data_IF_699214176129
#
_entry.id   IF_699214176129
#
_cell.length_a   1.000
_cell.length_b   1.000
_cell.length_c   1.000
_cell.angle_alpha   90.00
_cell.angle_beta   90.00
_cell.angle_gamma   90.00
#
_symmetry.space_group_name_H-M   'P 1'
#
loop_
_entity.id
_entity.type
_entity.pdbx_description
1 polymer ?
#
# COMPACT_ATOMS: atom_id res chain seq x y z
N UNK A 1 52.18 11.17 31.03
CA UNK A 1 50.65 11.08 31.69
C UNK A 1 50.17 10.48 30.69
N UNK A 2 49.66 9.17 31.34
CA UNK A 2 48.86 7.83 30.40
C UNK A 2 47.67 8.60 30.09
N UNK A 3 47.82 8.50 28.70
CA UNK A 3 46.36 8.80 27.61
C UNK A 3 45.78 7.30 27.57
N UNK A 4 44.56 7.51 27.68
CA UNK A 4 43.38 6.12 27.55
C UNK A 4 42.54 6.45 26.52
N UNK A 5 42.26 5.52 25.68
CA UNK A 5 41.13 5.44 24.35
C UNK A 5 40.23 4.38 25.18
N UNK A 6 38.54 4.66 25.44
CA UNK A 6 37.91 3.92 25.52
C UNK A 6 37.18 4.22 24.28
N UNK A 7 36.87 2.69 23.20
CA UNK A 7 36.13 2.87 21.95
C UNK A 7 35.66 1.34 21.78
N UNK A 8 34.28 1.84 20.91
CA UNK A 8 32.96 1.25 20.80
C UNK A 8 32.68 1.10 19.49
N UNK A 9 32.96 0.15 19.23
CA UNK A 9 32.22 -0.89 17.62
C UNK A 9 31.15 -0.89 17.39
N UNK A 10 29.98 -0.34 16.97
CA UNK A 10 28.65 -0.30 17.22
C UNK A 10 28.45 -0.90 15.69
N UNK A 11 27.20 -1.03 15.44
CA UNK A 11 26.38 -1.73 14.29
C UNK A 11 26.46 -0.50 13.04
N UNK A 12 26.29 1.12 13.57
CA UNK A 12 26.32 1.60 12.95
C UNK A 12 27.80 2.92 12.95
N UNK A 13 28.01 3.04 14.29
CA UNK A 13 29.04 4.16 14.52
C UNK A 13 30.30 3.43 15.08
N UNK A 14 31.55 4.16 14.96
CA UNK A 14 32.39 3.46 15.76
C UNK A 14 33.26 4.93 16.93
N UNK A 15 33.03 4.69 17.76
CA UNK A 15 33.06 5.34 18.72
C UNK A 15 34.64 5.51 19.72
N UNK A 16 34.58 7.18 19.97
CA UNK A 16 35.81 7.07 20.60
C UNK A 16 35.77 7.59 21.90
N UNK A 17 36.05 7.69 23.19
CA UNK A 17 36.20 8.53 24.29
C UNK A 17 37.67 8.33 24.84
N UNK A 18 38.74 9.79 24.61
CA UNK A 18 40.26 9.84 25.06
C UNK A 18 40.00 10.48 26.51
N UNK A 19 40.93 10.01 27.28
CA UNK A 19 40.97 10.61 28.80
C UNK A 19 42.25 10.40 28.89
N UNK A 20 42.79 11.22 29.94
CA UNK A 20 43.99 11.65 30.40
C UNK A 20 43.93 10.70 31.48
N UNK A 21 44.41 10.38 32.35
CA UNK A 21 44.75 9.16 33.71
C UNK A 21 45.89 9.86 34.55
N UNK A 22 45.54 10.68 35.35
CA UNK A 22 45.66 11.18 36.30
C UNK A 22 45.46 11.03 37.93
N UNK A 23 46.44 10.07 38.49
CA UNK A 23 45.96 9.16 39.89
C UNK A 23 45.01 10.55 40.64
N UNK A 24 44.62 11.60 40.50
CA UNK A 24 44.27 12.78 41.41
C UNK A 24 42.48 13.10 40.43
N UNK A 25 42.35 13.12 38.87
CA UNK A 25 41.63 13.60 38.44
C UNK A 25 41.84 12.80 36.96
N UNK A 26 40.98 11.46 36.91
CA UNK A 26 40.68 10.78 35.42
C UNK A 26 39.78 12.23 35.00
N UNK A 27 40.30 12.67 33.73
CA UNK A 27 39.66 13.59 33.18
C UNK A 27 38.98 13.38 31.69
N UNK A 28 37.97 13.34 30.79
CA UNK A 28 37.43 13.23 29.62
C UNK A 28 38.20 14.52 29.09
N UNK A 29 39.16 13.94 27.99
CA UNK A 29 39.38 14.79 27.15
C UNK A 29 38.66 15.69 25.83
N UNK A 30 39.04 14.38 25.05
CA UNK A 30 38.02 14.22 23.73
C UNK A 30 37.13 13.33 23.07
N UNK A 31 36.23 13.41 22.20
CA UNK A 31 35.76 12.07 21.68
C UNK A 31 36.01 12.41 20.15
N UNK A 32 35.63 11.06 19.36
CA UNK A 32 36.00 10.75 17.82
C UNK A 32 34.49 10.26 17.65
N UNK A 33 34.05 9.98 16.65
CA UNK A 33 33.05 9.47 15.64
C UNK A 33 32.78 9.56 14.43
N UNK A 34 32.98 7.91 14.11
CA UNK A 34 32.72 7.91 12.07
C UNK A 34 31.56 6.82 11.85
N UNK A 35 31.15 6.90 11.07
CA UNK A 35 30.79 5.13 10.56
C UNK A 35 30.95 4.02 10.55
N UNK A 36 30.54 3.12 11.16
CA UNK A 36 31.81 1.70 11.01
C UNK A 36 31.92 1.52 9.85
N UNK A 37 33.30 0.85 9.66
CA UNK A 37 33.71 0.51 8.25
C UNK A 37 33.86 -0.88 8.38
N UNK A 38 32.61 -1.30 6.79
CA UNK A 38 32.54 -2.74 6.94
C UNK A 38 31.48 -3.55 7.86
N UNK A 39 31.71 -4.72 8.12
CA UNK A 39 30.90 -5.79 9.02
C UNK A 39 31.07 -5.89 9.91
N UNK A 40 30.27 -5.18 11.15
CA UNK A 40 30.59 -5.25 12.36
C UNK A 40 31.45 -6.67 12.65
N UNK A 41 32.48 -6.75 13.54
CA UNK A 41 33.17 -7.85 13.70
C UNK A 41 34.12 -8.26 12.78
N UNK A 42 34.52 -7.96 12.00
CA UNK A 42 35.54 -8.12 11.03
C UNK A 42 36.70 -7.01 11.11
N UNK A 43 37.66 -7.18 10.34
CA UNK A 43 39.04 -6.38 10.16
C UNK A 43 38.79 -5.30 9.40
N UNK A 44 37.38 -5.45 8.50
CA UNK A 44 37.14 -3.56 7.91
C UNK A 44 36.90 -2.67 9.05
N UNK A 45 36.67 -3.02 10.58
CA UNK A 45 36.15 -2.33 11.38
C UNK A 45 37.19 -1.24 12.10
N UNK A 46 38.57 -2.01 11.72
CA UNK A 46 39.81 -1.32 11.76
C UNK A 46 40.07 0.08 11.56
N UNK A 47 39.70 0.71 10.40
CA UNK A 47 39.84 1.38 9.21
C UNK A 47 39.13 2.40 10.07
N UNK A 48 37.81 2.44 10.28
CA UNK A 48 36.99 3.18 11.36
C UNK A 48 37.41 3.23 12.76
N UNK A 49 37.62 2.59 13.45
CA UNK A 49 38.51 2.51 14.93
C UNK A 49 39.55 3.69 14.85
N UNK A 50 40.69 3.78 13.78
CA UNK A 50 41.90 4.53 13.61
C UNK A 50 41.48 6.05 13.23
N UNK A 51 40.06 5.73 12.15
CA UNK A 51 39.61 7.12 12.19
C UNK A 51 39.03 7.82 13.31
N UNK A 52 38.49 7.01 13.99
CA UNK A 52 37.55 7.64 15.28
C UNK A 52 38.71 8.50 15.53
N UNK A 53 39.58 7.51 16.08
CA UNK A 53 40.91 7.62 17.13
C UNK A 53 41.76 8.87 17.13
N UNK A 54 42.10 9.03 15.33
CA UNK A 54 42.60 10.26 14.69
C UNK A 54 41.74 11.41 15.09
N UNK A 55 40.43 11.29 14.44
CA UNK A 55 39.62 12.70 14.63
C UNK A 55 39.44 13.07 16.50
N UNK A 56 39.44 12.34 17.16
CA UNK A 56 39.57 12.52 18.82
C UNK A 56 40.97 12.74 19.07
N UNK A 57 42.21 12.52 18.47
CA UNK A 57 43.36 13.19 19.08
C UNK A 57 43.82 14.35 18.47
N UNK A 58 43.25 14.93 16.89
CA UNK A 58 43.40 15.63 16.57
C UNK A 58 42.95 17.34 17.61
N UNK A 59 41.84 16.85 18.20
CA UNK A 59 41.21 17.67 19.16
C UNK A 59 41.98 18.18 20.32
N UNK A 60 43.52 17.57 20.02
CA UNK A 60 45.01 17.54 21.21
C UNK A 60 46.01 17.71 20.98
N UNK A 61 46.67 17.88 21.93
CA UNK A 61 48.16 18.23 21.71
C UNK A 61 49.12 16.95 21.29
N UNK A 62 48.39 15.44 21.51
CA UNK A 62 48.66 13.93 21.75
C UNK A 62 48.34 13.61 20.45
N UNK A 63 49.54 12.63 19.85
CA UNK A 63 49.53 11.61 18.52
C UNK A 63 48.93 10.15 19.08
N UNK A 64 48.83 9.43 17.94
CA UNK A 64 48.12 7.98 17.86
C UNK A 64 49.52 7.24 18.87
N UNK A 65 50.86 7.58 18.79
CA UNK A 65 51.71 6.76 19.52
C UNK A 65 51.60 7.00 21.14
N UNK A 66 51.10 8.05 21.94
CA UNK A 66 50.68 9.01 22.79
C UNK A 66 50.01 8.01 23.72
N UNK A 67 48.94 6.94 22.95
CA UNK A 67 47.75 6.59 23.27
C UNK A 67 48.77 5.30 23.91
N UNK A 68 48.52 5.41 25.30
CA UNK A 68 48.69 4.02 26.09
C UNK A 68 47.89 3.14 26.19
N UNK A 69 46.83 2.82 26.53
CA UNK A 69 46.00 1.94 27.12
C UNK A 69 45.00 2.25 25.64
N UNK A 70 44.34 1.10 25.47
CA UNK A 70 42.61 1.40 24.77
C UNK A 70 41.88 -0.44 25.55
N UNK A 71 41.19 0.68 25.65
CA UNK A 71 39.76 -0.37 25.88
C UNK A 71 38.53 -0.47 24.97
N UNK A 72 38.46 -1.46 24.56
CA UNK A 72 38.05 -2.04 23.30
C UNK A 72 36.75 -2.76 23.52
N UNK A 73 35.17 -2.19 23.35
CA UNK A 73 34.31 -2.73 23.28
C UNK A 73 33.75 -3.67 22.05
N UNK A 74 33.86 -4.72 21.95
CA UNK A 74 33.60 -5.42 20.86
C UNK A 74 32.48 -5.95 20.63
N UNK A 75 31.02 -5.10 21.01
CA UNK A 75 30.00 -5.55 21.01
C UNK A 75 29.64 -6.65 19.57
N UNK A 76 28.61 -7.67 19.98
CA UNK A 76 28.17 -9.02 19.74
C UNK A 76 27.53 -8.35 18.27
N UNK A 77 27.98 -8.96 16.82
CA UNK A 77 26.91 -8.34 15.84
C UNK A 77 25.53 -8.70 15.85
N UNK A 78 24.73 -7.72 15.63
CA UNK A 78 23.14 -7.71 15.45
C UNK A 78 23.16 -7.69 13.98
N UNK A 79 22.72 -9.01 13.59
CA UNK A 79 21.83 -8.61 12.15
C UNK A 79 20.29 -8.85 12.40
N UNK A 80 19.65 -7.43 11.98
CA UNK A 80 18.17 -7.22 11.56
C UNK A 80 17.96 -7.13 10.19
N UNK A 81 16.30 -7.54 9.74
CA UNK A 81 16.42 -7.48 8.70
C UNK A 81 14.61 -7.37 8.85
N UNK A 82 13.84 -7.18 7.74
CA UNK A 82 12.32 -6.52 7.79
C UNK A 82 11.49 -7.07 6.43
N UNK A 83 10.66 -7.63 6.66
CA UNK A 83 9.13 -8.23 6.09
C UNK A 83 8.20 -7.03 6.07
N UNK A 84 6.92 -7.54 5.14
CA UNK A 84 5.96 -6.73 4.91
C UNK A 84 4.88 -7.91 4.56
N UNK A 85 4.21 -8.49 4.73
CA UNK A 85 2.61 -9.53 4.62
C UNK A 85 2.11 -8.77 4.29
N UNK A 86 0.84 -8.87 3.32
CA UNK A 86 -0.40 -8.30 2.84
C UNK A 86 -1.43 -9.35 3.24
N UNK A 87 -2.19 -8.95 4.47
CA UNK A 87 -3.24 -10.18 5.01
C UNK A 87 -4.47 -10.12 4.60
N UNK A 88 -4.81 -8.59 3.88
CA UNK A 88 -6.18 -8.76 3.47
C UNK A 88 -6.08 -8.35 1.84
N UNK A 89 -7.23 -8.73 0.90
CA UNK A 89 -7.66 -8.43 -0.59
C UNK A 89 -9.26 -7.29 -0.80
N UNK A 90 -8.96 -6.96 -1.44
CA UNK A 90 -10.19 -6.02 -2.06
C UNK A 90 -10.66 -6.48 -3.23
N UNK A 91 -11.22 -7.16 -3.86
CA UNK A 91 -12.18 -7.41 -5.46
C UNK A 91 -13.12 -6.92 -5.86
N UNK A 92 -13.09 -6.57 -7.01
CA UNK A 92 -14.58 -6.52 -7.65
C UNK A 92 -14.34 -7.25 -8.53
N UNK A 93 -15.68 -7.64 -8.44
CA UNK A 93 -16.30 -8.82 -9.80
C UNK A 93 -17.35 -8.46 -10.54
N UNK A 94 -17.31 -9.05 -12.04
CA UNK A 94 -18.46 -9.15 -13.31
C UNK A 94 -17.92 -7.47 -13.35
N UNK A 95 -17.22 -6.33 -12.93
CA UNK A 95 -17.04 -4.80 -13.76
C UNK A 95 -17.97 -4.35 -12.84
N UNK A 96 -18.52 -4.44 -11.61
CA UNK A 96 -20.07 -4.40 -11.10
C UNK A 96 -19.56 -2.73 -10.49
N UNK A 97 -18.56 -1.87 -10.67
CA UNK A 97 -18.29 -0.48 -10.19
C UNK A 97 -17.36 -0.13 -10.82
N UNK A 98 -17.19 1.33 -10.85
CA UNK A 98 -16.56 2.30 -11.28
C UNK A 98 -16.35 3.35 -9.64
N UNK A 99 -15.02 3.48 -9.45
CA UNK A 99 -14.65 3.75 -8.28
C UNK A 99 -13.37 4.98 -7.58
N UNK A 100 -12.61 4.97 -9.20
CA UNK A 100 -11.70 5.81 -9.06
C UNK A 100 -11.16 6.90 -8.45
N UNK A 101 -12.68 7.49 -8.64
CA UNK A 101 -12.56 9.33 -8.15
C UNK A 101 -11.52 10.37 -8.85
N UNK A 102 -11.95 10.34 -10.41
CA UNK A 102 -11.06 11.83 -11.07
C UNK A 102 -11.35 12.53 -10.49
N UNK A 103 -10.45 13.44 -10.35
CA UNK A 103 -10.04 14.71 -10.21
C UNK A 103 -11.23 15.96 -10.83
N UNK A 104 -11.61 15.77 -12.63
CA UNK A 104 -12.18 16.80 -13.24
C UNK A 104 -12.89 16.04 -13.46
N UNK A 105 -13.87 15.02 -12.96
CA UNK A 105 -15.37 14.73 -14.07
C UNK A 105 -16.33 15.81 -14.75
N UNK A 106 -16.78 15.56 -15.48
CA UNK A 106 -17.75 16.33 -16.19
C UNK A 106 -18.65 16.45 -15.26
N UNK A 107 -19.35 17.85 -15.69
CA UNK A 107 -20.83 18.26 -15.26
C UNK A 107 -21.15 17.87 -13.70
N UNK A 108 -22.53 17.91 -13.16
CA UNK A 108 -22.76 17.75 -12.29
C UNK A 108 -24.17 16.95 -12.59
N UNK A 109 -24.45 15.94 -11.46
CA UNK A 109 -26.12 14.96 -11.08
C UNK A 109 -26.18 13.40 -11.11
N UNK A 110 -27.40 12.77 -11.53
CA UNK A 110 -27.51 11.31 -11.29
C UNK A 110 -27.86 11.35 -12.36
N UNK A 111 -27.52 10.30 -13.27
CA UNK A 111 -28.31 9.52 -14.23
C UNK A 111 -27.96 8.00 -14.33
N UNK A 112 -29.31 7.36 -14.46
CA UNK A 112 -29.57 6.44 -14.11
C UNK A 112 -30.26 5.33 -15.96
N UNK A 113 -30.13 4.63 -16.34
CA UNK A 113 -29.84 4.22 -17.29
C UNK A 113 -29.51 2.95 -18.03
N UNK A 114 -29.36 2.40 -19.55
CA UNK A 114 -28.41 1.31 -19.84
C UNK A 114 -27.29 1.97 -20.51
N UNK A 115 -25.92 1.06 -20.46
CA UNK A 115 -24.88 1.79 -20.83
C UNK A 115 -24.88 0.85 -22.47
N UNK A 116 -24.48 1.98 -22.87
CA UNK A 116 -23.96 1.41 -24.91
C UNK A 116 -23.05 2.32 -25.18
N UNK A 117 -22.41 1.66 -26.12
CA UNK A 117 -20.99 2.33 -27.16
C UNK A 117 -21.88 3.17 -27.73
N UNK A 118 -20.84 4.46 -27.72
CA UNK A 118 -21.38 5.64 -28.90
C UNK A 118 -21.22 5.08 -29.99
N UNK A 119 -20.99 4.65 -30.40
CA UNK A 119 -20.94 4.08 -31.83
C UNK A 119 -22.34 3.37 -32.40
N UNK A 120 -22.88 2.97 -31.16
CA UNK A 120 -24.44 2.15 -31.89
C UNK A 120 -25.34 3.20 -31.32
N UNK A 121 -25.61 4.39 -30.85
CA UNK A 121 -26.13 5.82 -30.43
C UNK A 121 -27.04 5.39 -31.61
N UNK A 122 -26.33 6.21 -32.69
CA UNK A 122 -27.54 6.19 -33.95
C UNK A 122 -28.04 5.33 -34.37
N UNK A 123 -28.19 3.92 -34.00
CA UNK A 123 -28.62 2.79 -34.52
C UNK A 123 -29.77 2.22 -33.46
N UNK A 124 -29.91 3.29 -32.68
CA UNK A 124 -31.40 2.60 -31.78
C UNK A 124 -32.81 2.93 -32.57
N UNK A 125 -33.48 2.48 -32.33
CA UNK A 125 -34.86 2.62 -32.74
C UNK A 125 -35.69 3.39 -32.12
N UNK A 126 -36.85 4.07 -32.93
CA UNK A 126 -37.24 5.47 -32.11
C UNK A 126 -38.37 5.04 -30.74
N UNK A 127 -38.44 3.38 -30.68
CA UNK A 127 -39.21 3.25 -29.52
C UNK A 127 -38.18 3.14 -28.19
N UNK A 128 -37.10 2.90 -28.22
CA UNK A 128 -36.53 3.36 -27.28
C UNK A 128 -35.30 4.74 -26.73
N UNK A 129 -35.43 5.54 -27.33
CA UNK A 129 -35.14 7.10 -27.41
C UNK A 129 -35.26 7.34 -26.16
N UNK A 130 -37.05 7.17 -25.36
CA UNK A 130 -37.09 7.39 -23.83
C UNK A 130 -35.62 6.70 -22.64
N UNK A 131 -35.95 5.44 -23.23
CA UNK A 131 -35.38 4.53 -21.98
C UNK A 131 -34.32 5.03 -21.55
N UNK A 132 -33.33 6.37 -21.35
CA UNK A 132 -32.15 6.60 -20.73
C UNK A 132 -30.74 5.73 -20.75
N UNK A 133 -29.98 6.60 -21.31
CA UNK A 133 -29.12 5.85 -21.97
C UNK A 133 -27.46 6.13 -21.54
N UNK A 134 -26.64 5.45 -20.91
CA UNK A 134 -25.37 5.90 -20.04
C UNK A 134 -24.33 5.76 -21.23
N UNK A 135 -23.55 6.86 -22.14
CA UNK A 135 -23.07 6.14 -23.36
C UNK A 135 -21.52 6.43 -22.70
N UNK A 136 -21.14 4.83 -23.50
CA UNK A 136 -19.59 4.72 -23.24
C UNK A 136 -18.68 5.42 -24.41
N UNK A 137 -17.76 6.29 -23.97
CA UNK A 137 -17.35 6.60 -25.27
C UNK A 137 -15.40 6.43 -24.86
N UNK A 138 -14.79 5.58 -25.84
CA UNK A 138 -13.53 5.24 -26.23
C UNK A 138 -12.72 6.26 -26.63
N UNK A 139 -11.23 5.75 -26.88
CA UNK A 139 -10.26 6.97 -27.16
C UNK A 139 -9.91 7.31 -28.53
N UNK A 140 -11.21 6.10 -29.76
CA UNK A 140 -10.57 6.72 -30.94
C UNK A 140 -11.72 7.52 -30.90
N UNK A 141 -12.54 7.97 -30.96
CA UNK A 141 -13.62 8.88 -31.46
C UNK A 141 -12.96 10.41 -30.62
N UNK A 142 -12.61 11.24 -31.41
CA UNK A 142 -12.44 12.81 -30.87
C UNK A 142 -13.86 13.54 -29.77
N UNK A 143 -13.37 13.85 -28.92
CA UNK A 143 -14.11 14.42 -27.94
C UNK A 143 -15.19 15.77 -29.01
N UNK A 144 -14.40 16.41 -29.70
CA UNK A 144 -15.97 17.17 -30.49
C UNK A 144 -16.51 16.54 -31.15
N UNK A 145 -16.25 15.14 -32.10
CA UNK A 145 -16.94 14.55 -32.67
C UNK A 145 -18.47 13.54 -31.80
N UNK A 146 -17.52 13.18 -30.30
CA UNK A 146 -18.60 12.34 -29.19
C UNK A 146 -19.12 13.53 -28.80
N UNK A 147 -18.64 14.76 -28.56
CA UNK A 147 -19.92 16.17 -28.63
C UNK A 147 -21.09 15.94 -29.37
N UNK A 148 -20.57 16.09 -30.64
CA UNK A 148 -21.84 16.16 -31.76
C UNK A 148 -22.74 14.88 -31.93
N UNK A 149 -22.06 13.67 -31.68
CA UNK A 149 -23.24 12.89 -31.97
C UNK A 149 -24.27 13.02 -30.65
N UNK A 150 -23.31 12.74 -29.32
CA UNK A 150 -24.17 13.06 -28.62
C UNK A 150 -25.35 14.21 -28.23
N UNK A 151 -25.00 15.30 -28.91
CA UNK A 151 -25.98 16.74 -28.66
C UNK A 151 -27.08 16.20 -30.06
N UNK A 152 -26.75 15.64 -31.20
CA UNK A 152 -27.24 15.19 -32.37
C UNK A 152 -28.65 14.16 -31.78
N UNK A 153 -28.14 12.95 -31.08
CA UNK A 153 -28.82 12.22 -30.25
C UNK A 153 -30.03 12.68 -29.41
N UNK A 154 -29.33 13.94 -28.38
CA UNK A 154 -30.30 14.69 -27.58
C UNK A 154 -31.71 15.31 -28.61
N UNK A 155 -30.94 15.96 -29.47
CA UNK A 155 -32.13 16.95 -30.21
C UNK A 155 -32.95 16.00 -31.24
N UNK A 156 -32.28 14.56 -31.41
CA UNK A 156 -33.51 13.58 -31.51
C UNK A 156 -34.29 13.06 -31.08
N UNK A 157 -34.04 13.35 -29.70
CA UNK A 157 -35.24 13.04 -28.27
C UNK A 157 -34.35 11.67 -27.66
N UNK A 158 -33.00 11.34 -28.06
CA UNK A 158 -32.55 9.86 -27.73
C UNK A 158 -32.22 10.64 -26.01
N UNK A 159 -32.84 9.64 -25.10
CA UNK A 159 -32.58 10.74 -23.79
C UNK A 159 -31.05 9.96 -22.70
N UNK A 160 -30.24 10.91 -23.55
CA UNK A 160 -28.64 10.63 -22.94
C UNK A 160 -28.86 10.90 -21.53
N UNK A 161 -28.33 10.28 -20.36
CA UNK A 161 -28.56 10.76 -18.96
C UNK A 161 -26.83 10.66 -18.50
N UNK A 162 -26.12 10.25 -18.90
CA UNK A 162 -24.75 10.48 -18.51
C UNK A 162 -23.67 9.53 -19.56
N UNK A 163 -22.79 9.65 -19.15
CA UNK A 163 -21.54 9.37 -20.36
C UNK A 163 -20.32 8.90 -18.93
N UNK A 164 -19.40 8.02 -19.55
CA UNK A 164 -18.37 7.29 -19.39
C UNK A 164 -17.50 7.47 -20.06
N UNK A 165 -16.41 8.20 -20.19
CA UNK A 165 -15.09 8.24 -21.11
C UNK A 165 -13.96 7.84 -20.47
N UNK A 166 -12.89 7.00 -21.62
CA UNK A 166 -11.26 6.35 -21.30
C UNK A 166 -10.52 8.03 -20.88
N UNK A 167 -10.71 8.81 -21.75
CA UNK A 167 -10.16 10.13 -21.76
C UNK A 167 -9.81 11.18 -20.43
N UNK A 168 -9.35 11.73 -20.44
CA UNK A 168 -9.65 13.01 -19.44
C UNK A 168 -10.19 14.16 -20.46
N UNK A 169 -11.67 13.86 -20.85
CA UNK A 169 -11.77 14.89 -21.47
C UNK A 169 -13.51 14.93 -21.20
N UNK A 170 -13.72 15.00 -19.86
CA UNK A 170 -14.99 14.79 -19.53
C UNK A 170 -15.98 16.12 -18.71
N UNK A 171 -15.07 17.69 -18.59
CA UNK A 171 -15.26 18.73 -18.76
C UNK A 171 -15.32 19.52 -20.04
N UNK A 172 -14.38 18.48 -20.84
CA UNK A 172 -14.56 19.18 -22.30
C UNK A 172 -15.81 19.00 -23.44
N UNK A 173 -16.02 17.35 -23.05
CA UNK A 173 -17.56 17.24 -23.10
C UNK A 173 -18.19 18.00 -22.88
N UNK A 174 -18.88 17.87 -21.54
CA UNK A 174 -19.69 18.64 -20.96
C UNK A 174 -19.96 19.80 -21.40
N UNK A 175 -18.96 20.72 -21.38
CA UNK A 175 -19.11 22.37 -21.58
C UNK A 175 -19.63 22.53 -22.75
N UNK A 176 -19.76 21.84 -23.59
CA UNK A 176 -20.48 21.52 -24.93
C UNK A 176 -21.47 20.61 -25.36
N UNK A 177 -21.85 19.94 -24.45
CA UNK A 177 -23.39 19.53 -24.53
C UNK A 177 -24.78 20.41 -24.17
N UNK A 178 -25.50 20.07 -25.02
CA UNK A 178 -27.26 20.68 -24.81
C UNK A 178 -27.79 20.89 -23.23
N UNK A 179 -27.47 20.36 -22.68
CA UNK A 179 -27.53 20.11 -21.43
C UNK A 179 -26.59 19.59 -20.45
N UNK A 180 -26.34 19.78 -19.49
CA UNK A 180 -25.45 19.32 -17.80
C UNK A 180 -25.57 18.01 -18.01
N UNK A 181 -25.07 17.09 -17.72
CA UNK A 181 -24.48 15.34 -17.76
C UNK A 181 -23.47 15.27 -16.77
N UNK A 182 -24.00 14.51 -15.75
CA UNK A 182 -22.80 13.91 -15.12
C UNK A 182 -21.62 12.90 -15.88
N UNK A 183 -20.67 13.24 -16.02
CA UNK A 183 -19.51 12.79 -16.96
C UNK A 183 -18.36 11.98 -16.35
N UNK A 184 -18.15 10.68 -16.25
CA UNK A 184 -16.72 10.26 -15.60
C UNK A 184 -15.88 10.31 -16.82
N UNK A 185 -14.95 10.23 -16.40
CA UNK A 185 -13.54 10.45 -17.18
C UNK A 185 -12.45 9.58 -16.71
N UNK A 186 -11.59 9.13 -17.42
CA UNK A 186 -10.19 8.76 -16.94
C UNK A 186 -10.72 6.90 -16.46
N UNK A 187 -11.88 6.39 -17.27
CA UNK A 187 -11.75 5.14 -16.93
C UNK A 187 -10.65 4.07 -17.85
N UNK A 188 -9.81 3.70 -17.59
CA UNK A 188 -8.73 3.50 -17.77
C UNK A 188 -8.71 1.83 -19.05
N UNK A 189 -9.80 1.23 -18.57
CA UNK A 189 -10.32 0.01 -19.32
C UNK A 189 -11.26 0.06 -19.87
N UNK A 190 -11.67 1.35 -20.11
CA UNK A 190 -13.29 1.61 -20.78
C UNK A 190 -14.13 -0.16 -21.82
N UNK A 191 -13.03 -0.33 -22.26
CA UNK A 191 -13.18 -1.48 -22.90
C UNK A 191 -13.88 -2.92 -22.35
N UNK A 192 -13.77 -3.29 -20.93
CA UNK A 192 -14.06 -3.75 -19.88
C UNK A 192 -15.81 -3.92 -19.46
N UNK A 193 -15.96 -2.27 -19.38
CA UNK A 193 -17.43 -2.27 -18.93
C UNK A 193 -18.43 -2.78 -19.84
N UNK A 194 -19.46 -3.29 -19.31
CA UNK A 194 -20.70 -4.42 -20.01
C UNK A 194 -21.53 -2.99 -20.46
N UNK A 195 -21.77 -3.50 -21.72
CA UNK A 195 -22.80 -2.83 -22.08
C UNK A 195 -24.07 -3.43 -22.33
N UNK A 196 -25.21 -2.75 -22.50
CA UNK A 196 -26.35 -3.23 -22.47
C UNK A 196 -26.73 -3.85 -20.82
N UNK A 197 -26.56 -2.77 -19.98
CA UNK A 197 -26.36 -3.34 -18.03
C UNK A 197 -27.25 -2.26 -17.74
N UNK A 198 -27.87 -2.36 -17.05
CA UNK A 198 -28.31 -1.06 -16.08
C UNK A 198 -27.34 -0.56 -15.64
N UNK A 199 -27.15 0.94 -15.53
CA UNK A 199 -26.19 1.48 -14.62
C UNK A 199 -26.57 2.43 -13.99
N UNK A 200 -25.83 3.24 -13.21
CA UNK A 200 -25.94 4.75 -12.26
C UNK A 200 -24.35 5.25 -12.09
N UNK A 201 -25.18 6.35 -12.89
CA UNK A 201 -23.93 6.89 -12.37
C UNK A 201 -23.99 8.80 -11.64
N UNK A 202 -23.12 8.78 -10.39
CA UNK A 202 -23.54 10.09 -10.07
C UNK A 202 -22.00 10.58 -9.73
N UNK A 203 -22.16 12.24 -10.27
CA UNK A 203 -21.38 13.76 -9.67
C UNK A 203 -21.34 14.31 -9.09
N UNK A 204 -21.12 14.19 -7.66
CA UNK A 204 -21.47 15.95 -7.39
C UNK A 204 -20.71 16.97 -7.71
N UNK A 205 -21.15 18.44 -6.60
CA UNK A 205 -20.65 19.62 -6.95
C UNK A 205 -19.46 19.14 -6.49
N UNK A 206 -18.23 20.16 -7.30
CA UNK A 206 -17.18 20.32 -6.53
C UNK A 206 -17.40 20.59 -4.85
N UNK A 207 -16.37 19.87 -4.27
CA UNK A 207 -16.09 20.02 -3.03
C UNK A 207 -17.26 18.77 -1.79
N UNK A 208 -18.23 18.30 -2.88
CA UNK A 208 -19.43 17.59 -2.42
C UNK A 208 -19.09 15.74 -2.87
N UNK A 209 -19.33 15.41 -2.18
CA UNK A 209 -19.37 13.75 -2.67
C UNK A 209 -20.64 13.25 -2.39
N UNK A 210 -20.77 11.98 -3.46
CA UNK A 210 -22.23 11.30 -3.95
C UNK A 210 -22.56 10.85 -2.64
N UNK A 211 -23.72 10.88 -2.68
CA UNK A 211 -24.46 10.50 -1.27
C UNK A 211 -26.04 9.51 -2.03
N UNK A 212 -26.44 9.51 -2.84
CA UNK A 212 -27.46 8.38 -3.55
C UNK A 212 -26.34 6.86 -3.87
N UNK A 213 -24.99 7.00 -4.62
CA UNK A 213 -24.80 5.34 -4.45
C UNK A 213 -23.56 4.99 -3.58
N UNK A 214 -23.04 6.32 -2.66
CA UNK A 214 -22.73 5.61 -1.25
C UNK A 214 -23.74 5.13 0.25
N UNK A 215 -25.16 4.86 -0.54
CA UNK A 215 -26.20 4.38 0.17
C UNK A 215 -26.95 3.54 -0.27
N UNK A 216 -26.92 1.95 0.21
CA UNK A 216 -27.50 0.87 0.03
C UNK A 216 -28.69 1.11 -0.10
N UNK A 217 -29.42 1.86 0.23
CA UNK A 217 -31.08 2.02 -0.38
C UNK A 217 -30.97 3.15 -1.62
N UNK A 218 -30.37 3.66 -1.89
CA UNK A 218 -30.13 4.46 -2.83
C UNK A 218 -29.79 3.95 -4.19
N UNK A 219 -28.68 3.19 -4.07
CA UNK A 219 -28.73 2.02 -5.15
C UNK A 219 -29.75 1.11 -5.24
N UNK A 220 -30.68 0.16 -3.91
CA UNK A 220 -31.99 -0.12 -4.44
C UNK A 220 -33.06 0.27 -5.03
N UNK A 221 -33.20 1.80 -5.18
CA UNK A 221 -34.33 2.67 -5.37
C UNK A 221 -33.96 2.74 -6.96
N UNK A 222 -32.76 2.88 -7.33
CA UNK A 222 -32.24 2.74 -8.48
C UNK A 222 -32.05 1.61 -9.52
N UNK A 223 -32.49 0.36 -9.14
CA UNK A 223 -32.60 -1.01 -9.35
C UNK A 223 -33.44 -1.94 -9.21
N UNK A 224 -34.20 -1.31 -8.36
CA UNK A 224 -35.24 -1.99 -7.81
C UNK A 224 -35.15 -3.50 -7.16
N UNK A 225 -33.71 -2.93 -6.14
CA UNK A 225 -33.43 -4.47 -5.61
C UNK A 225 -34.56 -4.96 -4.56
N UNK A 226 -34.27 -6.27 -4.24
CA UNK A 226 -34.81 -6.95 -3.19
C UNK A 226 -34.01 -6.36 -1.93
N UNK A 227 -34.41 -7.11 -0.56
CA UNK A 227 -33.77 -6.89 0.54
C UNK A 227 -32.91 -7.57 0.66
N UNK A 228 -32.78 -8.74 -0.10
CA UNK A 228 -31.61 -9.87 -0.05
C UNK A 228 -30.41 -9.04 -1.02
N UNK A 229 -30.51 -8.53 -2.32
CA UNK A 229 -29.88 -7.74 -3.01
C UNK A 229 -29.02 -6.71 -2.38
N UNK A 230 -30.27 -5.73 -1.88
CA UNK A 230 -29.99 -4.67 -1.35
C UNK A 230 -28.48 -5.02 -0.03
N UNK A 231 -28.70 -6.30 0.82
CA UNK A 231 -27.43 -6.18 1.80
C UNK A 231 -26.77 -6.89 0.60
N UNK A 232 -26.65 -7.33 -0.32
CA UNK A 232 -25.38 -7.83 -0.67
C UNK A 232 -24.63 -6.87 -1.78
N UNK A 233 -24.87 -5.65 -1.69
CA UNK A 233 -24.33 -4.30 -2.39
C UNK A 233 -23.84 -3.78 -1.35
N UNK A 234 -23.88 -3.76 -0.34
CA UNK A 234 -23.32 -2.92 1.04
C UNK A 234 -22.00 -2.62 0.28
N UNK A 235 -21.27 -3.79 0.72
CA UNK A 235 -19.57 -3.49 0.53
C UNK A 235 -19.39 -2.23 -0.78
N UNK A 236 -20.54 -2.39 -2.12
CA UNK A 236 -20.38 -1.92 -2.95
C UNK A 236 -20.49 0.03 -2.47
N UNK A 237 -21.31 0.45 -1.68
CA UNK A 237 -21.92 1.34 -1.34
C UNK A 237 -20.79 2.06 -0.41
N UNK A 238 -20.22 1.33 0.53
CA UNK A 238 -19.17 1.62 1.58
C UNK A 238 -17.67 1.99 0.41
N UNK A 239 -17.32 1.15 -0.65
CA UNK A 239 -16.26 1.41 -1.21
C UNK A 239 -16.74 2.76 -1.71
N UNK A 240 -17.80 3.65 -2.09
CA UNK A 240 -18.04 4.35 -2.79
C UNK A 240 -18.08 6.10 -1.97
N UNK A 241 -17.97 5.70 -0.65
CA UNK A 241 -18.23 6.71 -0.02
C UNK A 241 -16.96 7.74 0.81
N UNK A 242 -17.27 9.03 0.39
CA UNK A 242 -16.31 10.15 0.15
C UNK A 242 -16.15 10.12 -1.33
N UNK A 243 -16.08 9.67 -2.03
CA UNK A 243 -15.97 9.88 -3.68
C UNK A 243 -16.88 11.03 -4.30
N UNK A 244 -16.41 12.08 -4.99
CA UNK A 244 -17.03 12.88 -5.57
C UNK A 244 -18.16 11.92 -7.30
N UNK A 245 -17.47 11.33 -7.48
CA UNK A 245 -18.06 10.52 -8.74
C UNK A 245 -17.84 8.80 -8.34
N UNK A 246 -18.96 8.47 -8.93
CA UNK A 246 -18.85 6.85 -8.76
C UNK A 246 -19.91 6.54 -9.69
N UNK A 247 -19.57 4.86 -10.33
CA UNK A 247 -20.58 4.32 -11.27
C UNK A 247 -20.65 2.60 -10.20
N UNK A 248 -21.73 2.38 -10.34
CA UNK A 248 -22.78 1.08 -10.46
C UNK A 248 -23.29 0.55 -11.10
N UNK A 249 -23.11 -0.76 -11.73
CA UNK A 249 -23.56 -1.19 -12.79
C UNK A 249 -24.79 -2.63 -12.06
N UNK A 250 -25.34 -2.69 -12.61
CA UNK A 250 -26.23 -3.82 -12.27
C UNK A 250 -26.24 -4.97 -13.11
N UNK A 251 -24.88 -6.11 -12.68
CA UNK A 251 -24.65 -7.39 -13.13
C UNK A 251 -24.70 -8.50 -12.13
N UNK A 252 -25.29 -9.64 -12.75
CA UNK A 252 -25.89 -10.97 -12.12
C UNK A 252 -25.15 -11.16 -11.23
N UNK A 253 -23.77 -11.15 -10.71
CA UNK A 253 -23.08 -11.66 -9.90
C UNK A 253 -21.91 -11.06 -9.31
N UNK A 254 -21.88 -9.22 -9.96
CA UNK A 254 -21.09 -8.50 -9.87
C UNK A 254 -21.18 -7.77 -7.64
N UNK A 255 -20.06 -8.22 -7.29
CA UNK A 255 -19.89 -7.59 -5.94
C UNK A 255 -18.64 -7.24 -5.61
N UNK A 256 -18.25 -6.26 -4.30
CA UNK A 256 -17.03 -6.01 -4.19
C UNK A 256 -16.72 -6.66 -2.58
N UNK A 257 -15.69 -7.63 -2.92
CA UNK A 257 -15.33 -8.23 -1.39
C UNK A 257 -14.15 -7.95 -0.99
N UNK A 258 -13.89 -7.87 0.24
CA UNK A 258 -12.84 -7.46 0.97
C UNK A 258 -12.72 -8.76 2.00
N UNK A 259 -11.73 -9.84 2.02
CA UNK A 259 -11.32 -10.72 2.62
C UNK A 259 -10.11 -10.72 3.04
N UNK A 260 -9.61 -11.81 4.03
CA UNK A 260 -8.58 -12.55 4.47
C UNK A 260 -8.00 -13.10 3.58
N UNK A 261 -6.53 -12.68 3.37
CA UNK A 261 -5.45 -13.62 2.58
C UNK A 261 -4.55 -14.78 3.35
N UNK A 262 -4.16 -15.86 2.82
CA UNK A 262 -3.18 -16.50 3.50
C UNK A 262 -1.87 -15.64 3.40
N UNK A 263 -1.43 -15.51 4.53
CA UNK A 263 0.30 -14.94 4.75
C UNK A 263 0.84 -16.06 4.76
N UNK A 264 0.70 -17.34 6.19
CA UNK A 264 1.64 -18.41 6.06
C UNK A 264 1.69 -18.04 7.50
N UNK A 265 2.30 -18.94 8.23
CA UNK A 265 2.54 -18.89 9.77
C UNK A 265 3.55 -18.81 10.16
N UNK A 266 4.29 -18.36 11.14
CA UNK A 266 5.10 -18.25 12.05
C UNK A 266 5.22 -19.55 13.41
N UNK A 267 6.42 -19.85 12.92
CA UNK A 267 6.56 -21.54 14.06
C UNK A 267 7.67 -20.25 14.89
N UNK A 268 7.30 -20.50 16.37
CA UNK A 268 8.19 -19.82 17.19
C UNK A 268 8.79 -20.94 18.38
N UNK A 269 9.77 -21.39 18.62
CA UNK A 269 10.44 -22.02 19.92
C UNK A 269 11.14 -21.04 20.59
N UNK A 270 10.19 -21.38 21.54
CA UNK A 270 10.63 -21.31 23.20
C UNK A 270 11.59 -22.02 23.75
N UNK A 271 12.02 -21.55 24.90
CA UNK A 271 12.81 -22.49 25.31
C UNK A 271 12.32 -23.65 26.21
N UNK A 272 10.96 -23.37 26.74
CA UNK A 272 10.15 -24.78 27.50
C UNK A 272 9.12 -24.71 26.52
N UNK A 273 8.44 -24.77 25.56
CA UNK A 273 7.36 -24.37 24.83
C UNK A 273 7.47 -24.54 23.10
N UNK A 274 6.59 -24.89 22.46
CA UNK A 274 6.46 -24.10 20.79
C UNK A 274 4.95 -23.66 20.69
N UNK A 275 5.29 -22.47 20.13
CA UNK A 275 4.03 -21.95 19.51
C UNK A 275 4.27 -21.68 17.99
N UNK A 276 2.95 -21.11 17.72
CA UNK A 276 2.44 -21.16 16.50
C UNK A 276 1.33 -19.75 16.20
N UNK A 277 1.56 -18.41 15.44
CA UNK A 277 0.65 -17.63 15.05
C UNK A 277 0.61 -17.19 13.68
N UNK A 278 -0.88 -17.64 12.71
CA UNK A 278 -0.98 -17.16 11.38
C UNK A 278 -0.81 -15.56 11.55
N UNK A 279 -0.06 -15.12 10.26
CA UNK A 279 -0.02 -14.23 10.03
C UNK A 279 -1.01 -13.00 10.05
N UNK A 280 -2.36 -13.68 9.37
CA UNK A 280 -3.15 -12.94 8.81
C UNK A 280 -4.02 -12.60 10.37
N UNK A 281 -3.93 -13.23 11.47
CA UNK A 281 -4.77 -12.57 12.31
C UNK A 281 -4.37 -11.45 13.41
N UNK A 282 -2.90 -11.12 12.75
CA UNK A 282 -2.73 -9.74 12.97
C UNK A 282 -1.32 -9.76 13.87
N UNK A 283 -0.88 -8.06 14.23
CA UNK A 283 0.18 -8.06 14.98
C UNK A 283 0.17 -8.78 16.16
N UNK A 284 -0.55 -8.56 16.91
CA UNK A 284 -0.99 -8.70 18.55
C UNK A 284 -1.22 -10.38 18.61
N UNK A 285 -1.42 -11.12 17.32
CA UNK A 285 -1.99 -12.55 17.89
C UNK A 285 -0.11 -12.93 17.54
N UNK A 286 0.93 -12.51 17.07
CA UNK A 286 1.69 -12.73 17.04
C UNK A 286 2.74 -12.40 18.13
N UNK A 287 2.62 -11.26 18.69
CA UNK A 287 3.43 -10.78 19.68
C UNK A 287 3.03 -11.35 20.90
N UNK A 288 1.73 -11.97 21.24
CA UNK A 288 1.07 -13.03 22.45
C UNK A 288 2.13 -14.20 21.89
N UNK A 289 1.83 -15.19 20.97
CA UNK A 289 2.78 -16.49 20.64
C UNK A 289 3.99 -15.89 21.13
N UNK A 290 4.26 -14.95 21.03
CA UNK A 290 6.14 -14.66 21.06
C UNK A 290 6.20 -14.78 22.61
N UNK A 291 5.58 -13.54 23.28
CA UNK A 291 5.56 -13.58 24.65
C UNK A 291 4.83 -15.00 25.36
N UNK A 292 4.08 -15.79 24.62
CA UNK A 292 4.06 -17.14 25.91
C UNK A 292 4.85 -18.09 25.61
N UNK A 293 5.95 -17.79 24.08
CA UNK A 293 7.32 -18.70 23.67
C UNK A 293 7.73 -18.34 24.78
N UNK A 294 8.09 -17.09 25.60
CA UNK A 294 9.51 -16.49 25.94
C UNK A 294 10.41 -17.30 27.14
N UNK A 295 12.03 -17.07 27.38
CA UNK A 295 12.65 -16.53 26.20
C UNK A 295 12.50 -17.13 25.02
N UNK A 296 12.39 -17.15 23.68
CA UNK A 296 12.65 -17.54 22.64
C UNK A 296 13.96 -17.82 21.89
N UNK A 297 13.66 -18.70 21.64
CA UNK A 297 15.41 -19.71 21.09
C UNK A 297 15.15 -19.47 19.75
N UNK A 298 14.66 -19.93 18.89
CA UNK A 298 14.90 -20.25 17.05
C UNK A 298 13.00 -19.36 16.66
N UNK A 299 12.87 -19.07 15.55
CA UNK A 299 11.71 -18.49 14.86
C UNK A 299 12.24 -19.14 13.44
N UNK A 300 11.20 -19.60 12.65
CA UNK A 300 10.91 -19.94 11.34
C UNK A 300 9.75 -19.48 10.84
N UNK A 301 9.25 -19.09 9.38
CA UNK A 301 8.55 -18.71 8.94
C UNK A 301 8.10 -20.03 7.48
N UNK A 302 6.77 -19.53 7.19
CA UNK A 302 6.72 -20.65 6.11
C UNK A 302 7.84 -20.41 4.80
N UNK A 303 8.00 -21.38 4.17
CA UNK A 303 8.54 -21.40 2.46
C UNK A 303 7.74 -20.12 1.59
N UNK A 304 8.25 -19.41 0.61
CA UNK A 304 7.42 -18.96 -0.17
C UNK A 304 6.86 -17.82 0.36
N UNK A 305 6.61 -17.23 1.77
CA UNK A 305 6.36 -15.90 2.48
C UNK A 305 7.66 -14.57 2.12
N UNK A 306 7.15 -13.37 2.10
CA UNK A 306 8.36 -12.58 2.53
C UNK A 306 8.69 -12.72 4.23
N UNK A 307 8.07 -13.23 4.98
CA UNK A 307 8.41 -13.38 6.49
C UNK A 307 9.17 -14.35 6.54
N UNK A 308 9.04 -15.82 5.44
CA UNK A 308 9.68 -16.87 5.84
C UNK A 308 10.63 -16.45 5.31
N UNK A 309 11.18 -15.89 3.88
CA UNK A 309 12.15 -15.33 3.23
C UNK A 309 13.27 -14.67 3.64
N UNK A 310 12.92 -13.64 4.31
CA UNK A 310 13.63 -12.57 5.37
C UNK A 310 14.13 -13.64 6.47
N UNK A 311 13.25 -14.30 7.24
CA UNK A 311 14.11 -15.31 8.45
C UNK A 311 15.19 -16.09 8.03
N UNK A 312 15.04 -16.62 6.94
CA UNK A 312 16.04 -17.28 6.36
C UNK A 312 17.45 -16.44 5.69
N UNK A 313 16.89 -15.31 5.21
CA UNK A 313 18.03 -14.30 4.58
C UNK A 313 18.93 -13.97 6.21
N UNK A 314 18.41 -13.88 7.02
CA UNK A 314 19.15 -12.96 8.42
C UNK A 314 19.71 -14.64 8.97
N UNK A 315 19.24 -15.83 8.82
CA UNK A 315 19.84 -16.67 9.13
C UNK A 315 21.09 -17.14 8.47
N UNK A 316 20.94 -16.56 7.32
CA UNK A 316 22.12 -16.65 6.06
C UNK A 316 23.46 -16.06 6.32
N UNK A 317 23.15 -14.63 6.39
CA UNK A 317 24.19 -13.77 6.90
C UNK A 317 24.65 -13.60 8.17
N UNK A 318 24.37 -14.11 9.19
CA UNK A 318 25.00 -14.57 10.48
C UNK A 318 25.64 -16.04 10.41
N UNK A 319 25.43 -16.81 9.72
CA UNK A 319 25.99 -17.97 9.19
C UNK A 319 27.07 -17.93 8.53
N UNK A 320 27.29 -16.89 7.89
CA UNK A 320 28.27 -16.69 6.67
C UNK A 320 29.40 -15.53 7.47
N UNK A 321 28.35 -15.16 8.59
CA UNK A 321 29.80 -13.81 8.97
C UNK A 321 30.74 -14.93 10.25
N UNK A 322 29.69 -15.92 11.13
CA UNK A 322 30.31 -16.63 12.32
C UNK A 322 31.09 -17.59 11.40
N UNK A 323 30.93 -18.09 10.54
CA UNK A 323 31.20 -19.47 9.89
C UNK A 323 30.88 -20.80 10.13
N UNK A 324 29.74 -20.56 10.84
CA UNK A 324 28.39 -21.73 11.02
C UNK A 324 27.89 -21.91 9.80
N UNK A 325 27.25 -23.26 9.85
CA UNK A 325 26.27 -23.99 9.19
C UNK A 325 24.72 -23.18 9.68
N UNK A 326 24.34 -22.65 8.41
CA UNK A 326 22.85 -21.95 9.04
C UNK A 326 21.91 -23.04 9.95
N UNK A 327 21.88 -24.11 10.12
CA UNK A 327 20.90 -24.70 11.49
C UNK A 327 21.57 -24.66 12.50
N UNK A 328 22.45 -24.07 12.91
CA UNK A 328 23.37 -23.89 14.19
C UNK A 328 22.78 -22.00 14.50
N UNK A 329 22.31 -21.22 13.51
CA UNK A 329 21.91 -20.13 13.55
C UNK A 329 20.73 -20.12 14.15
N UNK A 330 19.96 -19.29 15.19
CA UNK A 330 18.89 -18.98 15.87
C UNK A 330 18.56 -17.53 15.96
N UNK A 331 16.96 -17.17 15.75
CA UNK A 331 16.35 -15.94 15.56
C UNK A 331 15.78 -16.01 16.93
N UNK A 332 16.53 -14.97 17.95
CA UNK A 332 16.03 -14.62 19.41
C UNK A 332 14.91 -13.70 19.26
N UNK A 333 14.62 -12.98 18.74
CA UNK A 333 13.12 -12.28 18.60
C UNK A 333 12.85 -11.39 16.97
N UNK A 334 11.86 -10.94 17.33
CA UNK A 334 10.96 -10.39 16.24
C UNK A 334 9.98 -9.66 16.57
N UNK A 335 9.90 -8.62 16.09
CA UNK A 335 8.44 -7.42 16.04
C UNK A 335 7.50 -7.87 14.93
N UNK A 336 6.33 -7.57 15.61
CA UNK A 336 5.00 -7.37 14.50
C UNK A 336 4.54 -5.91 14.62
N UNK A 337 4.08 -5.50 13.81
CA UNK A 337 3.31 -4.29 13.67
C UNK A 337 2.31 -4.47 12.82
N UNK A 338 0.63 -4.43 12.85
CA UNK A 338 -0.24 -3.83 11.77
C UNK A 338 0.05 -2.74 11.44
N UNK A 339 -0.22 -2.17 9.85
CA UNK A 339 0.06 -1.66 9.08
C UNK A 339 -1.26 -1.31 8.05
N UNK A 340 -1.24 -0.38 6.68
CA UNK A 340 -2.17 -0.67 5.78
C UNK A 340 -1.04 -0.17 5.21
N UNK A 341 -1.50 -0.79 3.67
CA UNK A 341 -0.71 -0.61 2.30
C UNK A 341 -1.65 -0.77 1.20
N UNK A 342 -1.00 0.71 0.57
CA UNK A 342 -2.35 0.65 -0.50
C UNK A 342 -2.00 -0.18 -1.86
N UNK A 343 -2.89 -0.79 -2.29
CA UNK A 343 -3.36 -2.18 -3.22
C UNK A 343 -4.16 -1.78 -4.45
N UNK A 344 -3.56 -2.10 -5.68
CA UNK A 344 -4.73 -2.29 -6.57
C UNK A 344 -5.75 -3.02 -6.15
N UNK A 345 -6.83 -2.23 -6.60
CA UNK A 345 -8.48 -3.26 -6.27
C UNK A 345 -8.48 -4.42 -7.52
N UNK A 346 -8.33 -5.65 -7.16
CA UNK A 346 -8.55 -6.30 -8.53
C UNK A 346 -9.80 -6.36 -8.83
N UNK A 347 -10.16 -6.33 -10.28
CA UNK A 347 -11.03 -6.78 -11.16
C UNK A 347 -11.77 -4.86 -11.13
N UNK A 348 -10.83 -4.09 -10.35
CA UNK A 348 -11.36 -2.65 -10.89
C UNK A 348 -10.88 -1.98 -12.22
N UNK A 349 -11.75 -1.37 -12.92
CA UNK A 349 -11.66 -0.72 -14.48
C UNK A 349 -10.90 0.52 -14.31
N UNK A 350 -10.69 1.37 -13.57
CA UNK A 350 -9.94 2.97 -13.37
C UNK A 350 -8.61 3.01 -12.96
N UNK A 351 -8.30 1.48 -12.33
CA UNK A 351 -7.28 1.95 -11.47
C UNK A 351 -7.62 2.08 -9.53
N UNK A 352 -8.59 1.61 -9.52
CA UNK A 352 -9.23 1.80 -8.27
C UNK A 352 -7.88 0.92 -6.79
N UNK A 353 -7.76 1.98 -6.14
CA UNK A 353 -6.56 1.37 -4.89
C UNK A 353 -7.56 1.58 -3.51
N UNK A 354 -7.25 0.59 -3.11
CA UNK A 354 -7.54 0.23 -1.27
C UNK A 354 -6.55 0.08 -0.42
N UNK A 355 -7.19 0.22 0.75
CA UNK A 355 -5.84 0.28 2.15
C UNK A 355 -6.46 -1.00 2.47
N UNK A 356 -5.03 -2.19 2.68
CA UNK A 356 -5.13 -2.91 2.62
C UNK A 356 -4.34 -3.72 4.00
N UNK A 357 -4.93 -4.40 4.65
CA UNK A 357 -4.03 -4.53 6.23
C UNK A 357 -2.97 -5.13 5.84
#
# INVERSE_FOLDING_TARGET
MPLIAGIDIGNATTEVALASDDPQARAFVASGIVATTGMKGTRDNIAGTLAALEQALAKTPWSMSDVSRIYLNEAAPVIGDVAMETITETIITESTMIGHNPQTPGGVGVGVGTTIALGRLATLPAAQYAEGWIVLIDDAVDFLDAVWWLNEALDRGINVVAAILKKDDGVLVNNRLRKTLPVVDEVTLLEQVPEGVMAAVEVAAPGQVVRILSNPYGIATFFGLSPEETQAIVPIARALIGNRSAVVLKTPQGDVQSRVIPAGNLYISGEKRRGEADVAEGAEAIMQAMSACAPVRDIRGEPGTHAGGMLERVRKVMASLTGHEMSAIYIQDLLAVDTFIPRKVQGGMAGECAMEN
#
